data_IF_324969554757
#
_entry.id   IF_324969554757
#
_cell.length_a   1.000
_cell.length_b   1.000
_cell.length_c   1.000
_cell.angle_alpha   90.00
_cell.angle_beta   90.00
_cell.angle_gamma   90.00
#
_symmetry.space_group_name_H-M   'P 1'
#
loop_
_entity.id
_entity.type
_entity.pdbx_description
1 polymer ?
#
# COMPACT_ATOMS: atom_id res chain seq x y z
N UNK A 1 -9.30 25.53 -5.01
CA UNK A 1 -8.29 25.13 -3.76
C UNK A 1 -8.60 24.97 -2.50
N UNK A 2 -9.26 25.85 -2.08
CA UNK A 2 -9.60 25.82 -0.78
C UNK A 2 -10.56 24.62 -0.33
N UNK A 3 -11.13 24.05 -0.99
CA UNK A 3 -12.03 22.68 -0.83
C UNK A 3 -11.57 21.57 -0.36
N UNK A 4 -10.28 21.35 -0.51
CA UNK A 4 -8.92 20.35 -0.28
C UNK A 4 -8.09 20.72 0.92
N UNK A 5 -8.34 21.81 1.62
CA UNK A 5 -7.55 22.42 2.60
C UNK A 5 -7.47 21.69 3.96
N UNK A 6 -8.70 21.39 4.57
CA UNK A 6 -9.16 20.86 5.74
C UNK A 6 -7.86 19.58 6.31
N UNK A 7 -7.68 18.58 5.41
CA UNK A 7 -7.28 17.22 5.71
C UNK A 7 -5.39 17.52 6.15
N UNK A 8 -5.21 18.60 6.35
CA UNK A 8 -3.49 18.75 6.72
C UNK A 8 -3.04 18.05 7.67
N UNK A 9 -3.09 16.72 7.43
CA UNK A 9 -2.52 16.12 8.87
C UNK A 9 -0.95 16.63 9.04
N UNK A 10 -0.03 16.86 9.50
CA UNK A 10 1.34 17.28 10.30
C UNK A 10 2.15 16.22 9.28
N UNK A 11 3.29 16.43 8.33
CA UNK A 11 3.61 15.59 7.84
C UNK A 11 4.77 14.66 8.61
N UNK A 12 4.57 15.57 9.48
CA UNK A 12 5.63 14.88 10.79
C UNK A 12 5.74 13.10 11.49
N UNK A 13 4.49 12.45 11.26
CA UNK A 13 4.22 11.48 11.14
C UNK A 13 4.09 10.45 10.46
N UNK A 14 4.32 11.10 8.91
CA UNK A 14 4.03 10.44 7.96
C UNK A 14 5.75 10.18 7.09
N UNK A 15 6.37 10.63 7.55
CA UNK A 15 7.73 10.70 6.51
C UNK A 15 8.75 9.06 7.56
N UNK A 16 7.86 8.63 8.43
CA UNK A 16 8.65 7.15 8.54
C UNK A 16 8.33 6.11 7.16
N UNK A 17 9.07 6.31 6.48
CA UNK A 17 9.72 4.79 5.32
C UNK A 17 10.56 4.00 6.47
N UNK A 18 9.63 3.06 6.22
CA UNK A 18 10.02 1.91 7.43
C UNK A 18 10.65 0.69 6.59
N UNK A 19 11.84 0.92 6.92
CA UNK A 19 12.82 -0.02 6.50
C UNK A 19 12.79 -0.78 7.47
N UNK A 20 12.08 -2.24 6.99
CA UNK A 20 12.13 -3.15 7.93
C UNK A 20 13.27 -4.25 6.60
N UNK A 21 14.51 -3.76 6.64
CA UNK A 21 16.01 -4.57 6.04
C UNK A 21 16.55 -5.48 6.91
N UNK A 22 16.03 -6.57 6.27
CA UNK A 22 17.65 -8.41 6.42
C UNK A 22 18.34 -7.58 5.76
N UNK A 23 19.21 -7.31 6.57
CA UNK A 23 20.68 -6.67 5.92
C UNK A 23 21.28 -8.48 5.08
N UNK A 24 22.12 -7.88 3.94
CA UNK A 24 22.46 -8.84 3.27
C UNK A 24 22.23 -9.81 2.57
N UNK A 25 21.69 -9.06 1.23
CA UNK A 25 20.67 -9.85 0.65
C UNK A 25 21.01 -9.90 -0.80
N UNK A 26 20.88 -11.08 -1.24
CA UNK A 26 20.98 -12.13 -2.64
C UNK A 26 19.56 -12.62 -2.63
N UNK A 27 18.58 -12.21 -2.03
CA UNK A 27 16.94 -12.63 -2.03
C UNK A 27 16.43 -11.56 -2.98
N UNK A 28 14.97 -11.77 -3.10
CA UNK A 28 14.46 -10.96 -3.66
C UNK A 28 13.76 -9.59 -2.71
N UNK A 29 13.55 -8.56 -3.17
CA UNK A 29 13.46 -7.38 -2.83
C UNK A 29 11.85 -6.65 -3.23
N UNK A 30 11.09 -6.88 -2.00
CA UNK A 30 9.66 -6.44 -1.85
C UNK A 30 9.58 -5.07 -1.46
N UNK A 31 8.59 -4.56 -1.90
CA UNK A 31 8.10 -3.30 -1.73
C UNK A 31 6.70 -3.31 -1.54
N UNK A 32 5.87 -2.44 -0.27
CA UNK A 32 4.85 -2.55 -0.08
C UNK A 32 4.74 -1.09 0.30
N UNK A 33 4.23 -0.50 -1.25
CA UNK A 33 3.48 0.61 -0.81
C UNK A 33 1.91 0.72 -0.33
N UNK A 34 1.80 1.52 0.77
CA UNK A 34 0.58 1.15 1.52
C UNK A 34 0.39 2.42 2.43
N UNK A 35 -0.99 2.45 2.89
CA UNK A 35 -1.27 3.52 4.55
C UNK A 35 -1.57 2.42 5.82
N UNK A 36 -2.19 3.27 6.23
CA UNK A 36 -2.40 2.80 7.80
C UNK A 36 -2.58 0.99 8.28
N UNK A 37 -3.63 0.60 6.95
CA UNK A 37 -3.59 -1.08 6.54
C UNK A 37 -2.18 -1.80 6.73
N UNK A 38 -1.17 -1.43 6.15
CA UNK A 38 -0.02 -1.65 5.34
C UNK A 38 0.84 -1.63 6.98
N UNK A 39 1.21 -0.30 7.40
CA UNK A 39 1.16 -0.10 9.17
C UNK A 39 1.19 0.92 9.41
N UNK A 40 0.85 1.57 10.97
CA UNK A 40 0.85 2.07 11.43
C UNK A 40 1.35 2.60 12.28
N UNK A 41 1.95 3.72 12.97
CA UNK A 41 2.83 4.03 14.42
C UNK A 41 2.22 4.02 15.02
N UNK A 42 2.44 3.62 16.41
CA UNK A 42 1.90 3.60 17.59
C UNK A 42 1.00 5.40 17.62
N UNK A 43 -0.29 5.09 18.00
CA UNK A 43 -1.12 6.23 17.98
C UNK A 43 -1.75 6.36 19.28
N UNK A 44 -1.22 6.25 21.11
CA UNK A 44 -1.94 6.17 22.22
C UNK A 44 -3.11 6.80 22.60
N UNK A 45 -3.36 7.96 21.82
CA UNK A 45 -4.33 8.82 22.16
C UNK A 45 -5.77 8.21 21.45
N UNK A 46 -5.44 7.24 20.59
CA UNK A 46 -7.00 6.52 20.45
C UNK A 46 -6.70 5.19 20.36
N UNK A 47 -5.74 4.62 21.28
CA UNK A 47 -5.67 3.44 21.73
C UNK A 47 -4.83 2.71 20.87
N UNK A 48 -4.16 3.01 20.08
CA UNK A 48 -3.50 2.25 19.07
C UNK A 48 -2.08 1.93 19.53
N UNK A 49 -1.36 0.57 19.83
CA UNK A 49 0.21 0.65 20.36
C UNK A 49 0.94 0.21 19.83
N UNK A 50 0.46 -0.39 18.77
CA UNK A 50 1.23 -1.28 17.62
C UNK A 50 2.03 -0.94 16.70
N UNK A 51 3.04 -0.99 16.13
CA UNK A 51 3.85 -0.57 15.00
C UNK A 51 3.60 -1.81 14.01
N UNK A 52 2.18 -1.98 13.14
CA UNK A 52 2.53 -2.78 12.42
C UNK A 52 1.05 -2.65 11.47
N UNK A 53 0.27 -3.23 10.57
CA UNK A 53 -0.71 -2.77 10.03
C UNK A 53 -1.97 -2.22 10.79
N UNK A 54 -2.56 -1.40 10.55
CA UNK A 54 -3.69 -0.98 11.77
C UNK A 54 -5.14 -2.22 12.04
N UNK A 55 -4.59 -2.33 12.90
CA UNK A 55 -6.07 -3.29 13.81
C UNK A 55 -5.87 -4.72 14.19
N UNK A 56 -4.78 -5.07 13.34
CA UNK A 56 -3.97 -6.39 13.70
C UNK A 56 -3.83 -6.25 14.77
N UNK A 57 -3.83 -7.57 15.39
CA UNK A 57 -3.72 -7.98 16.90
C UNK A 57 -2.42 -7.92 17.11
N UNK A 58 -1.45 -8.15 16.38
CA UNK A 58 0.00 -8.17 16.78
C UNK A 58 0.37 -8.44 15.31
N UNK A 59 1.91 -7.91 15.43
CA UNK A 59 2.57 -7.66 14.10
C UNK A 59 2.41 -9.03 13.49
N UNK A 60 2.81 -10.24 13.92
CA UNK A 60 2.50 -11.23 12.75
C UNK A 60 1.70 -11.79 12.30
N UNK A 61 0.34 -10.58 12.61
CA UNK A 61 -0.70 -11.28 12.16
C UNK A 61 -1.07 -9.75 11.24
N UNK A 62 -0.26 -8.68 10.90
CA UNK A 62 -0.78 -8.18 9.53
C UNK A 62 -0.40 -8.52 8.40
N UNK A 63 -0.82 -8.60 7.05
CA UNK A 63 -1.09 -8.90 6.11
C UNK A 63 0.37 -8.87 5.65
N UNK A 64 1.37 -8.08 5.66
CA UNK A 64 2.73 -7.69 5.69
C UNK A 64 3.50 -9.13 5.90
N UNK A 65 3.69 -8.96 7.23
CA UNK A 65 4.22 -9.94 7.66
C UNK A 65 3.78 -11.22 7.54
N UNK A 66 2.52 -11.82 7.25
CA UNK A 66 1.84 -12.89 6.98
C UNK A 66 2.46 -13.60 5.00
N UNK A 67 2.19 -12.51 4.60
CA UNK A 67 3.04 -12.82 3.30
C UNK A 67 4.73 -12.86 3.03
N UNK A 68 5.30 -11.80 4.02
CA UNK A 68 6.58 -12.42 4.28
C UNK A 68 7.10 -13.76 4.99
N UNK A 69 6.23 -14.06 5.74
CA UNK A 69 6.58 -15.83 5.92
C UNK A 69 6.34 -17.09 5.30
N UNK A 70 5.59 -16.55 3.99
CA UNK A 70 4.91 -17.29 3.00
C UNK A 70 6.56 -17.35 2.04
N UNK A 71 7.07 -15.57 1.74
CA UNK A 71 7.96 -15.66 0.86
C UNK A 71 9.31 -16.03 1.09
N UNK A 72 9.80 -16.13 2.71
CA UNK A 72 10.37 -16.86 3.44
C UNK A 72 10.60 -18.00 3.48
N UNK A 73 9.60 -18.56 3.04
CA UNK A 73 9.16 -20.37 3.02
C UNK A 73 10.04 -20.68 1.40
N UNK A 74 10.07 -19.91 0.43
CA UNK A 74 10.82 -19.73 -0.67
C UNK A 74 12.00 -19.46 -0.75
N UNK A 75 11.87 -18.10 -0.27
CA UNK A 75 13.35 -17.28 -0.52
C UNK A 75 13.80 -16.46 1.15
N UNK A 76 14.36 -17.40 1.53
CA UNK A 76 15.18 -17.10 2.74
C UNK A 76 15.70 -15.87 3.28
N UNK A 77 16.28 -15.44 1.99
CA UNK A 77 17.64 -14.40 2.07
C UNK A 77 16.33 -12.73 1.10
N UNK A 78 14.90 -13.22 1.27
CA UNK A 78 14.35 -12.26 0.57
C UNK A 78 13.83 -10.73 1.76
N UNK A 79 14.28 -10.14 1.49
CA UNK A 79 13.84 -8.74 2.02
C UNK A 79 12.88 -7.80 1.56
N UNK A 80 12.26 -6.63 2.38
CA UNK A 80 11.30 -5.97 2.10
C UNK A 80 11.34 -4.58 2.89
N UNK A 81 10.45 -3.80 2.37
CA UNK A 81 10.55 -2.42 2.85
C UNK A 81 9.18 -1.80 2.54
N UNK A 82 8.34 -1.03 3.44
CA UNK A 82 7.22 -0.09 3.53
C UNK A 82 7.31 0.83 3.37
N UNK A 83 6.93 1.66 2.30
CA UNK A 83 6.83 2.55 1.68
C UNK A 83 4.92 3.47 2.17
N UNK A 84 5.38 4.22 3.64
CA UNK A 84 3.91 4.41 4.11
C UNK A 84 3.40 5.58 2.99
N UNK A 85 2.45 6.12 2.68
CA UNK A 85 1.85 6.97 1.61
C UNK A 85 0.82 7.49 1.84
N UNK A 86 0.29 7.04 3.33
CA UNK A 86 -1.00 8.40 3.34
C UNK A 86 -1.17 9.63 2.96
N UNK A 87 -0.16 10.50 3.55
CA UNK A 87 0.51 11.59 3.30
C UNK A 87 0.32 11.67 1.87
N UNK A 88 0.60 11.12 0.88
CA UNK A 88 0.40 11.19 -0.71
C UNK A 88 -1.39 11.06 -0.80
N UNK A 89 -1.80 10.65 -0.03
CA UNK A 89 -3.81 10.42 -0.48
C UNK A 89 -4.35 11.81 0.07
N UNK A 90 -3.45 12.17 1.31
CA UNK A 90 -4.26 13.50 1.54
C UNK A 90 -4.16 14.70 0.60
N UNK A 91 -3.07 14.46 0.00
CA UNK A 91 -2.07 15.88 -0.43
C UNK A 91 -2.04 15.81 -2.01
N UNK A 92 -2.56 15.06 -2.63
CA UNK A 92 -2.07 14.76 -4.40
C UNK A 92 -2.89 15.50 -4.83
N UNK A 93 -4.18 16.07 -4.52
CA UNK A 93 -4.88 17.12 -5.17
C UNK A 93 -3.96 18.37 -5.37
N UNK A 94 -2.98 18.53 -4.59
CA UNK A 94 -2.04 19.71 -4.31
C UNK A 94 -0.95 19.92 -5.21
N UNK A 95 -0.53 18.54 -6.02
CA UNK A 95 0.48 18.27 -6.38
C UNK A 95 1.73 19.09 -6.53
N UNK A 96 1.99 18.76 -5.11
CA UNK A 96 3.36 19.26 -4.24
C UNK A 96 4.39 19.05 -5.39
N UNK A 97 5.41 19.97 -5.20
CA UNK A 97 6.99 20.48 -5.89
C UNK A 97 7.47 18.85 -5.61
N UNK A 98 7.89 18.47 -4.53
CA UNK A 98 8.57 17.17 -4.24
C UNK A 98 7.84 16.17 -3.43
N UNK A 99 6.57 16.08 -3.68
CA UNK A 99 5.54 14.60 -3.02
C UNK A 99 6.09 13.89 -2.60
N UNK A 100 7.13 13.18 -3.90
CA UNK A 100 7.87 12.00 -3.56
C UNK A 100 9.08 11.68 -3.06
N UNK A 101 9.38 12.80 -2.61
CA UNK A 101 10.64 13.18 -2.13
C UNK A 101 11.01 12.39 -0.57
N UNK A 102 9.87 12.14 -0.34
CA UNK A 102 9.70 11.25 1.27
C UNK A 102 10.01 9.70 0.84
N UNK A 103 9.87 9.32 -0.21
CA UNK A 103 10.02 7.65 -0.37
C UNK A 103 11.40 7.68 -1.28
N UNK A 104 12.23 8.16 -1.55
CA UNK A 104 13.48 8.06 -2.36
C UNK A 104 13.85 6.74 -1.87
N UNK A 105 14.28 6.73 -0.60
CA UNK A 105 14.98 5.53 0.10
C UNK A 105 14.28 4.29 -0.85
N UNK A 106 13.07 4.34 -0.41
CA UNK A 106 11.82 3.08 -1.03
C UNK A 106 12.39 2.69 -2.59
N UNK A 107 11.84 3.84 -3.31
CA UNK A 107 12.52 3.67 -4.48
C UNK A 107 14.32 3.56 -5.13
N UNK A 108 15.07 3.75 -4.50
CA UNK A 108 16.48 3.62 -4.83
C UNK A 108 16.94 2.29 -4.17
N UNK A 109 15.82 1.66 -3.46
CA UNK A 109 15.67 0.19 -3.03
C UNK A 109 15.82 -0.73 -4.36
N UNK A 110 15.21 -0.18 -5.24
CA UNK A 110 14.80 -1.62 -6.40
C UNK A 110 14.44 -2.66 -6.57
N UNK A 111 13.42 -2.75 -5.58
CA UNK A 111 12.07 -3.71 -5.90
C UNK A 111 12.24 -4.82 -6.72
N UNK A 112 12.05 -5.60 -6.74
CA UNK A 112 11.45 -6.77 -7.49
C UNK A 112 9.71 -6.84 -7.86
N UNK A 113 9.40 -6.97 -6.44
CA UNK A 113 7.81 -7.08 -6.11
C UNK A 113 7.57 -5.64 -5.75
N UNK A 114 6.77 -5.35 -6.30
CA UNK A 114 5.99 -3.96 -5.57
C UNK A 114 4.82 -4.11 -5.60
N UNK A 115 4.16 -4.38 -4.02
CA UNK A 115 2.41 -4.19 -3.93
C UNK A 115 2.11 -2.72 -3.58
N UNK A 116 0.66 -1.96 -4.34
CA UNK A 116 0.31 -0.95 -4.29
C UNK A 116 -0.97 -1.22 -3.77
N UNK A 117 -0.96 -0.84 -2.35
CA UNK A 117 -2.56 -1.05 -1.60
C UNK A 117 -2.30 0.33 -1.05
N UNK A 118 -3.46 1.10 -1.32
CA UNK A 118 -3.47 2.40 -0.92
C UNK A 118 -4.66 3.49 -1.68
N UNK A 119 -5.59 3.75 -1.08
CA UNK A 119 -6.04 5.06 -1.65
C UNK A 119 -7.74 5.51 -0.89
N UNK A 120 -7.10 4.38 0.49
CA UNK A 120 -8.00 4.84 1.60
C UNK A 120 -8.37 6.18 2.23
N UNK A 121 -7.38 7.00 2.07
CA UNK A 121 -7.30 8.40 2.82
C UNK A 121 -7.82 9.86 1.65
N UNK A 122 -7.83 9.06 0.96
CA UNK A 122 -8.22 9.94 -0.50
C UNK A 122 -9.37 10.70 0.47
N UNK A 123 -9.88 12.00 0.33
CA UNK A 123 -10.65 12.65 0.88
C UNK A 123 -11.88 12.38 -0.08
N UNK A 124 -13.21 11.66 0.77
CA UNK A 124 -14.48 11.60 0.29
C UNK A 124 -15.17 12.61 -0.72
N UNK A 125 -14.67 13.71 -0.73
CA UNK A 125 -15.40 14.43 -2.12
C UNK A 125 -14.96 14.92 -3.02
N UNK A 126 -13.45 13.55 -3.40
CA UNK A 126 -13.17 13.25 -4.52
C UNK A 126 -13.93 12.33 -5.38
N UNK A 127 -14.81 11.49 -4.93
CA UNK A 127 -15.65 10.58 -5.40
C UNK A 127 -16.23 11.05 -6.02
N UNK A 128 -17.11 12.37 -5.74
CA UNK A 128 -18.39 13.09 -6.34
C UNK A 128 -17.65 14.20 -7.21
N UNK A 129 -16.47 14.39 -7.01
CA UNK A 129 -15.90 15.92 -7.51
C UNK A 129 -15.44 15.22 -9.47
N UNK A 130 -16.59 16.13 -10.50
CA UNK A 130 -16.71 15.65 -11.58
C UNK A 130 -15.40 16.18 -12.08
N UNK A 131 -14.72 17.57 -11.88
CA UNK A 131 -13.41 18.63 -12.48
C UNK A 131 -12.38 18.45 -11.39
N UNK A 132 -11.88 17.24 -10.53
CA UNK A 132 -10.50 17.20 -9.75
C UNK A 132 -9.24 18.04 -10.21
N UNK A 133 -8.41 18.88 -9.73
CA UNK A 133 -7.77 19.57 -10.47
C UNK A 133 -6.42 18.46 -11.19
N UNK A 134 -6.45 16.81 -10.49
CA UNK A 134 -5.63 16.30 -11.51
C UNK A 134 -6.67 14.71 -10.60
N UNK A 135 -6.55 13.60 -11.58
CA UNK A 135 -7.40 12.32 -11.10
C UNK A 135 -6.28 11.81 -10.43
N UNK A 136 -7.37 10.59 -9.56
CA UNK A 136 -6.13 9.98 -8.78
C UNK A 136 -5.27 8.81 -9.33
N UNK A 137 -6.26 8.52 -10.44
CA UNK A 137 -5.15 7.56 -11.78
C UNK A 137 -4.33 8.21 -12.16
N UNK A 138 -4.45 9.67 -12.65
CA UNK A 138 -2.91 10.48 -12.75
C UNK A 138 -2.02 10.37 -11.77
N UNK A 139 -2.45 10.37 -10.79
CA UNK A 139 -1.69 10.65 -9.43
C UNK A 139 -0.85 9.06 -9.06
N UNK A 140 -1.76 8.54 -9.22
CA UNK A 140 -1.24 7.36 -9.28
C UNK A 140 -0.24 6.86 -9.52
N UNK A 141 -0.63 6.88 -10.76
CA UNK A 141 0.49 6.82 -11.93
C UNK A 141 1.72 7.16 -11.80
N UNK A 142 1.60 8.38 -11.55
CA UNK A 142 3.13 8.70 -11.18
C UNK A 142 3.99 8.15 -10.51
N UNK A 143 3.12 7.84 -8.75
CA UNK A 143 3.81 7.40 -7.67
C UNK A 143 4.14 5.52 -8.36
N UNK A 144 3.40 5.13 -9.06
CA UNK A 144 3.70 3.68 -9.18
C UNK A 144 5.20 3.78 -10.31
N UNK A 145 5.44 5.08 -11.71
CA UNK A 145 6.06 5.46 -12.20
C UNK A 145 7.49 5.68 -11.41
N UNK A 146 6.88 6.90 -10.33
CA UNK A 146 8.52 6.87 -9.26
C UNK A 146 9.15 5.58 -8.66
N UNK A 147 8.10 4.55 -7.88
CA UNK A 147 9.14 3.11 -7.46
C UNK A 147 9.46 1.88 -8.96
N UNK A 148 8.86 2.73 -10.39
CA UNK A 148 9.36 1.52 -11.35
C UNK A 148 11.15 1.66 -11.34
N UNK A 149 11.79 1.75 -10.29
CA UNK A 149 13.31 1.96 -11.22
C UNK A 149 14.25 0.51 -11.28
N UNK A 150 13.03 -0.62 -10.77
CA UNK A 150 14.07 -2.06 -11.44
C UNK A 150 13.35 -1.93 -12.77
N UNK A 151 13.68 -2.31 -13.71
CA UNK A 151 13.24 -2.68 -15.01
C UNK A 151 12.54 -4.19 -15.35
N UNK A 152 13.05 -4.82 -14.53
CA UNK A 152 12.28 -5.89 -14.05
C UNK A 152 11.14 -6.41 -13.02
N UNK A 153 10.90 -4.88 -12.30
CA UNK A 153 9.76 -5.17 -11.42
C UNK A 153 8.48 -5.79 -11.71
N UNK A 154 7.75 -6.18 -11.02
CA UNK A 154 6.54 -6.81 -11.11
C UNK A 154 5.21 -5.75 -9.78
N UNK A 155 4.44 -5.19 -10.78
CA UNK A 155 3.74 -4.69 -9.68
C UNK A 155 1.94 -5.35 -9.55
N UNK A 156 2.15 -5.11 -8.06
CA UNK A 156 0.55 -6.13 -8.10
C UNK A 156 -0.25 -4.99 -7.23
N UNK A 157 -1.32 -4.35 -7.62
CA UNK A 157 -2.53 -3.40 -7.21
C UNK A 157 -3.06 -3.70 -6.85
N UNK A 158 -3.60 -3.40 -5.81
CA UNK A 158 -4.75 -4.06 -4.88
C UNK A 158 -6.09 -3.04 -4.80
N UNK A 159 -7.16 -3.15 -5.13
CA UNK A 159 -8.18 -3.04 -4.45
C UNK A 159 -8.26 -2.43 -3.11
N UNK A 160 -9.55 -1.05 -2.87
CA UNK A 160 -9.31 -0.73 -1.21
C UNK A 160 -9.75 -1.59 -0.90
N UNK A 161 -9.27 -1.42 0.97
CA UNK A 161 -10.51 -2.09 1.69
C UNK A 161 -11.89 -1.74 1.96
N UNK A 162 -11.70 0.02 1.61
CA UNK A 162 -13.48 0.86 1.62
C UNK A 162 -13.92 0.30 0.05
N UNK A 163 -15.04 0.48 0.40
CA UNK A 163 -15.83 0.28 -1.11
C UNK A 163 -15.67 1.75 -1.61
N UNK A 164 -14.93 2.18 -2.56
CA UNK A 164 -14.59 3.71 -3.17
C UNK A 164 -14.20 2.90 -4.97
N UNK A 165 -15.34 3.14 -5.57
CA UNK A 165 -15.87 2.20 -6.67
C UNK A 165 -14.96 3.58 -8.05
N UNK A 166 -14.72 4.44 -7.71
CA UNK A 166 -14.19 5.77 -8.33
C UNK A 166 -12.36 5.42 -8.49
N UNK A 167 -12.15 5.16 -7.19
CA UNK A 167 -10.59 5.43 -7.12
C UNK A 167 -10.40 3.87 -7.65
N UNK A 168 -10.84 2.94 -7.65
CA UNK A 168 -10.65 0.84 -7.88
C UNK A 168 -10.71 1.19 -9.09
N UNK A 169 -11.77 1.99 -9.76
CA UNK A 169 -11.58 2.06 -11.32
C UNK A 169 -10.53 2.93 -12.09
N UNK A 170 -9.96 3.56 -11.71
CA UNK A 170 -8.57 4.65 -12.03
C UNK A 170 -7.75 3.54 -11.47
N UNK A 171 -7.38 3.04 -10.35
CA UNK A 171 -6.35 2.13 -10.04
C UNK A 171 -6.17 1.06 -11.13
N UNK A 172 -7.07 0.66 -11.38
CA UNK A 172 -7.31 -0.65 -12.11
C UNK A 172 -7.13 -0.06 -13.74
N UNK A 173 -7.79 0.34 -14.22
CA UNK A 173 -6.90 1.30 -15.45
C UNK A 173 -5.60 2.03 -15.32
N UNK A 174 -4.83 2.14 -14.63
CA UNK A 174 -2.81 2.21 -14.56
C UNK A 174 -2.62 1.10 -14.93
N UNK A 175 -3.07 0.05 -13.89
CA UNK A 175 -3.06 -1.48 -14.15
C UNK A 175 -2.53 -2.09 -15.66
N UNK A 176 -4.22 -1.90 -16.10
CA UNK A 176 -4.73 -2.40 -17.43
C UNK A 176 -3.48 -1.74 -18.26
N UNK A 177 -3.15 -0.76 -18.10
CA UNK A 177 -2.23 0.33 -18.85
C UNK A 177 -0.87 0.18 -18.93
N UNK A 178 -0.62 -0.73 -17.93
CA UNK A 178 1.07 -1.11 -18.17
C UNK A 178 1.19 -2.79 -17.92
N UNK A 179 0.39 -3.63 -17.99
CA UNK A 179 -0.09 -4.73 -17.88
C UNK A 179 0.52 -5.10 -16.89
N UNK A 180 0.36 -4.66 -15.83
CA UNK A 180 0.53 -4.76 -14.73
C UNK A 180 -0.88 -5.91 -13.93
N UNK A 181 -0.70 -6.41 -12.40
CA UNK A 181 -1.64 -7.22 -12.18
C UNK A 181 -2.61 -5.89 -11.00
N UNK A 182 -4.27 -6.47 -11.33
CA UNK A 182 -4.94 -5.78 -10.59
C UNK A 182 -5.57 -6.62 -9.24
N UNK A 183 -5.80 -7.08 -8.46
CA UNK A 183 -6.26 -8.09 -7.19
C UNK A 183 -7.25 -7.11 -6.63
N UNK A 184 -8.69 -8.18 -6.74
CA UNK A 184 -9.78 -7.71 -6.28
C UNK A 184 -10.08 -8.46 -4.48
N UNK A 185 -10.78 -6.92 -3.95
CA UNK A 185 -10.86 -8.08 -2.56
C UNK A 185 -11.84 -8.20 -1.89
N UNK A 186 -13.10 -7.81 -3.29
CA UNK A 186 -14.51 -7.99 -2.89
C UNK A 186 -15.04 -9.36 -2.18
N UNK A 187 -14.49 -10.19 -2.24
CA UNK A 187 -14.45 -11.57 -1.20
C UNK A 187 -14.54 -11.56 -0.44
N UNK A 188 -13.90 -9.99 0.51
CA UNK A 188 -13.11 -9.74 1.79
C UNK A 188 -14.28 -8.29 2.30
N UNK A 189 -14.20 -7.65 1.78
CA UNK A 189 -14.91 -5.87 2.03
C UNK A 189 -15.70 -5.73 2.32
N UNK A 190 -16.90 -7.40 2.07
CA UNK A 190 -18.02 -6.90 2.37
C UNK A 190 -18.78 -7.71 3.50
N UNK A 191 -18.02 -8.31 4.41
CA UNK A 191 -18.03 -9.38 5.60
C UNK A 191 -17.83 -8.49 6.93
N UNK A 192 -18.61 -8.56 7.38
CA UNK A 192 -18.44 -7.83 8.81
C UNK A 192 -16.76 -8.14 9.98
N UNK A 193 -17.13 -9.49 9.57
CA UNK A 193 -15.61 -10.22 10.42
C UNK A 193 -14.34 -10.27 10.16
N UNK A 194 -14.13 -9.31 9.27
CA UNK A 194 -13.11 -9.14 7.87
C UNK A 194 -12.72 -7.75 8.55
N UNK A 195 -13.82 -6.66 9.44
CA UNK A 195 -13.37 -5.34 9.71
C UNK A 195 -13.24 -5.54 11.64
N UNK A 196 -12.06 -5.17 11.87
CA UNK A 196 -11.67 -4.52 13.15
C UNK A 196 -12.12 -3.24 13.67
N UNK A 197 -10.76 -3.00 14.77
CA UNK A 197 -10.33 -1.73 15.43
C UNK A 197 -10.61 -0.15 14.04
N UNK A 198 -11.20 0.57 14.46
CA UNK A 198 -11.16 1.51 13.15
C UNK A 198 -11.62 0.98 12.01
N UNK A 199 -12.87 0.43 11.71
CA UNK A 199 -12.73 -0.10 10.48
C UNK A 199 -11.52 -0.41 9.54
N UNK A 200 -10.85 -0.84 10.35
CA UNK A 200 -9.68 -1.78 9.00
C UNK A 200 -9.58 -2.68 9.71
N UNK A 201 -9.10 -3.51 8.66
CA UNK A 201 -9.45 -5.28 8.52
C UNK A 201 -8.39 -5.83 9.98
N UNK A 202 -9.69 -6.93 10.33
CA UNK A 202 -9.23 -7.85 11.59
C UNK A 202 -8.23 -8.45 10.98
N UNK A 203 -7.65 -8.98 12.47
CA UNK A 203 -6.61 -10.43 12.13
C UNK A 203 -7.11 -11.81 11.14
N UNK A 204 -8.72 -11.72 10.81
CA UNK A 204 -9.36 -12.74 9.78
C UNK A 204 -9.34 -12.00 8.21
N UNK A 205 -9.43 -10.43 8.17
CA UNK A 205 -9.44 -9.54 6.88
C UNK A 205 -7.83 -9.79 6.67
N UNK A 206 -6.90 -9.19 7.61
CA UNK A 206 -5.50 -9.13 6.89
C UNK A 206 -4.76 -10.62 6.73
N UNK A 207 -5.44 -11.81 7.26
CA UNK A 207 -5.41 -13.01 6.21
C UNK A 207 -5.72 -13.55 4.87
N UNK A 208 -7.06 -12.84 5.07
CA UNK A 208 -7.63 -12.92 3.56
C UNK A 208 -6.31 -12.35 3.13
N UNK A 209 -6.55 -11.07 2.77
CA UNK A 209 -5.43 -10.23 2.30
C UNK A 209 -4.02 -10.99 1.92
N UNK A 210 -3.85 -11.23 2.86
CA UNK A 210 -2.08 -11.51 2.70
C UNK A 210 -2.48 -13.24 1.28
N UNK A 211 -3.46 -14.17 2.02
CA UNK A 211 -3.86 -15.15 0.90
C UNK A 211 -4.42 -15.03 -0.39
N UNK A 212 -4.87 -13.05 -0.92
CA UNK A 212 -5.31 -13.38 -2.20
C UNK A 212 -4.05 -12.72 -2.97
N UNK A 213 -3.16 -11.73 -2.23
CA UNK A 213 -1.78 -11.25 -2.85
C UNK A 213 -0.89 -12.50 -2.90
N UNK A 214 -0.96 -13.33 -1.71
CA UNK A 214 0.02 -14.33 -2.30
C UNK A 214 -0.23 -15.86 -3.29
N UNK A 215 -2.09 -16.01 -3.65
CA UNK A 215 -1.85 -16.78 -5.09
C UNK A 215 -1.13 -15.78 -6.73
N UNK A 216 -0.57 -14.63 -6.53
CA UNK A 216 -0.13 -14.29 -7.44
C UNK A 216 1.11 -13.94 -7.19
N UNK A 217 1.79 -13.63 -6.17
CA UNK A 217 3.01 -13.53 -5.83
C UNK A 217 4.07 -15.10 -5.45
N UNK A 218 3.43 -16.17 -5.45
CA UNK A 218 4.07 -17.41 -5.85
C UNK A 218 4.02 -17.91 -6.81
N UNK A 219 3.84 -17.74 -7.97
CA UNK A 219 3.88 -17.37 -9.64
C UNK A 219 5.07 -16.62 -9.71
N UNK A 220 4.92 -15.51 -9.51
CA UNK A 220 6.17 -14.11 -9.71
C UNK A 220 7.33 -14.97 -9.27
N UNK A 221 7.55 -15.14 -8.24
CA UNK A 221 8.66 -16.01 -7.22
C UNK A 221 9.01 -17.47 -7.93
N UNK A 222 8.58 -17.82 -8.45
CA UNK A 222 8.77 -19.20 -8.80
C UNK A 222 9.13 -19.19 -10.29
N UNK A 223 8.87 -17.92 -11.10
CA UNK A 223 9.37 -17.53 -12.59
C UNK A 223 10.65 -16.92 -12.29
N UNK A 224 10.80 -15.95 -11.09
CA UNK A 224 12.02 -15.06 -10.34
C UNK A 224 13.18 -15.99 -10.48
N UNK A 225 13.07 -17.27 -9.75
CA UNK A 225 14.26 -18.19 -8.86
C UNK A 225 14.78 -19.40 -10.35
#
# INVERSE_FOLDING_TARGET
MEKYQENIIPALNQNKVNVFDKEGNDGLKILFVGNSITRHAPKPEVGWLNDCGMAASSIEKDYVHLLMDKVHSLDKDASFQIAQVAGFEWNFLKQLPDEFAAWQKSADYGADIIIMFFGANVNAEYDTDPNPPITFGEAYEKMRNFFATNPGAVFLHSQGFYIRPKLDAEKKAVAEKYGDTFISLEHIIHRDETHGLFNHPSDLGMREIADTIWKYMEKIIAEKR
#
